data_IF_453471251649
#
_entry.id   IF_453471251649
#
_cell.length_a   1.000
_cell.length_b   1.000
_cell.length_c   1.000
_cell.angle_alpha   90.00
_cell.angle_beta   90.00
_cell.angle_gamma   90.00
#
_symmetry.space_group_name_H-M   'P 1'
#
loop_
_entity.id
_entity.type
_entity.pdbx_description
1 polymer ?
#
# COMPACT_ATOMS: atom_id res chain seq x y z
N UNK A 1 -36.62 18.17 15.66
CA UNK A 1 -36.43 16.47 16.46
C UNK A 1 -35.37 16.03 15.68
N UNK A 2 -34.35 15.85 16.44
CA UNK A 2 -32.47 16.23 15.39
C UNK A 2 -31.92 15.08 15.15
N UNK A 3 -31.60 15.27 13.54
CA UNK A 3 -31.01 14.60 12.82
C UNK A 3 -29.12 14.69 13.21
N UNK A 4 -28.93 14.37 14.23
CA UNK A 4 -27.28 14.16 14.65
C UNK A 4 -27.11 12.42 13.87
N UNK A 5 -26.83 12.81 12.52
CA UNK A 5 -25.92 12.21 12.17
C UNK A 5 -24.45 12.13 12.28
N UNK A 6 -24.18 11.68 13.38
CA UNK A 6 -22.53 11.85 13.80
C UNK A 6 -22.09 10.25 12.98
N UNK A 7 -21.58 10.64 12.01
CA UNK A 7 -20.54 10.16 11.07
C UNK A 7 -19.60 9.88 11.78
N UNK A 8 -19.31 9.48 12.71
CA UNK A 8 -18.44 8.75 13.55
C UNK A 8 -17.76 7.70 12.53
N UNK A 9 -16.19 8.10 11.68
CA UNK A 9 -15.74 7.32 11.15
C UNK A 9 -15.51 5.81 11.69
N UNK A 10 -15.69 5.73 13.19
CA UNK A 10 -15.42 4.80 13.80
C UNK A 10 -14.02 4.21 14.28
N UNK A 11 -13.09 5.10 13.96
CA UNK A 11 -11.78 4.73 14.46
C UNK A 11 -11.62 4.98 15.90
N UNK A 12 -11.36 4.09 16.76
CA UNK A 12 -11.44 3.78 18.43
C UNK A 12 -10.02 3.90 18.50
N UNK A 13 -9.09 4.45 19.62
CA UNK A 13 -8.17 3.93 20.30
C UNK A 13 -8.18 2.93 21.41
N UNK A 14 -7.14 2.10 21.31
CA UNK A 14 -6.99 0.64 21.74
C UNK A 14 -6.24 0.93 22.74
N UNK A 15 -6.15 -0.50 24.25
CA UNK A 15 -5.66 -0.45 25.01
C UNK A 15 -4.21 -1.08 23.91
N UNK A 16 -2.92 -1.18 24.68
CA UNK A 16 -2.38 -2.32 24.56
C UNK A 16 -2.82 -4.04 24.66
N UNK A 17 -3.94 -4.08 25.61
CA UNK A 17 -4.51 -5.64 25.82
C UNK A 17 -5.18 -5.78 24.72
N UNK A 18 -6.05 -4.54 24.21
CA UNK A 18 -7.31 -4.77 23.40
C UNK A 18 -6.52 -4.95 21.47
N UNK A 19 -5.03 -4.57 22.22
CA UNK A 19 -4.57 -4.03 20.52
C UNK A 19 -4.50 -6.05 20.36
N UNK A 20 -3.59 -6.55 21.43
CA UNK A 20 -3.17 -8.04 21.33
C UNK A 20 -4.35 -8.81 21.64
N UNK A 21 -5.41 -8.72 21.65
CA UNK A 21 -6.75 -9.30 21.58
C UNK A 21 -6.91 -9.46 19.95
N UNK A 22 -6.54 -8.15 19.34
CA UNK A 22 -6.63 -8.29 17.92
C UNK A 22 -5.89 -9.14 17.27
N UNK A 23 -4.78 -8.63 17.46
CA UNK A 23 -3.50 -8.84 16.99
C UNK A 23 -1.97 -9.96 17.84
N UNK A 24 -2.29 -10.79 18.14
CA UNK A 24 -1.61 -11.89 19.35
C UNK A 24 -0.32 -11.66 19.12
N UNK A 25 0.11 -11.55 18.01
CA UNK A 25 1.72 -11.71 17.89
C UNK A 25 2.39 -10.05 18.19
N UNK A 26 1.78 -9.17 18.37
CA UNK A 26 2.30 -7.65 18.47
C UNK A 26 2.95 -7.86 19.74
N UNK A 27 4.04 -7.27 19.79
CA UNK A 27 4.79 -6.59 21.05
C UNK A 27 5.41 -5.24 21.68
N UNK A 28 4.54 -4.92 22.28
CA UNK A 28 4.78 -3.66 22.66
C UNK A 28 6.33 -2.92 23.36
N UNK A 29 7.03 -1.61 23.16
CA UNK A 29 8.11 -1.60 24.19
C UNK A 29 7.43 -1.27 25.40
N UNK A 30 8.28 -1.09 26.37
CA UNK A 30 8.67 -0.70 27.80
C UNK A 30 7.78 0.24 28.16
N UNK A 31 8.22 1.27 27.05
CA UNK A 31 7.74 2.65 27.16
C UNK A 31 6.17 2.97 26.72
N UNK A 32 5.73 2.54 26.13
CA UNK A 32 4.46 2.22 25.73
C UNK A 32 3.18 1.28 26.91
N UNK A 33 4.16 0.55 27.96
CA UNK A 33 3.12 0.13 28.46
C UNK A 33 3.76 1.08 29.99
N UNK A 34 4.77 1.44 30.12
CA UNK A 34 5.18 2.42 31.06
C UNK A 34 3.37 4.07 31.24
N UNK A 35 3.71 4.53 29.82
CA UNK A 35 2.86 5.46 29.50
C UNK A 35 1.40 5.06 29.73
N UNK A 36 0.92 3.87 29.34
CA UNK A 36 -0.42 3.27 29.92
C UNK A 36 -1.12 3.48 31.40
N UNK A 37 0.22 2.82 31.91
CA UNK A 37 -0.01 2.76 33.43
C UNK A 37 -0.06 3.94 34.05
N UNK A 38 0.12 5.13 33.36
CA UNK A 38 0.63 6.46 34.33
C UNK A 38 -0.72 7.44 33.61
N UNK A 39 -1.70 6.62 33.48
CA UNK A 39 -2.61 7.76 32.57
C UNK A 39 -3.92 7.60 33.20
N UNK A 40 -4.22 8.34 34.20
CA UNK A 40 -4.99 8.14 35.98
C UNK A 40 -6.61 7.90 35.19
N UNK A 41 -6.55 8.73 33.15
CA UNK A 41 -8.50 8.20 32.74
C UNK A 41 -8.18 8.09 31.67
N UNK A 42 -8.44 6.61 31.23
CA UNK A 42 -8.80 6.27 29.51
C UNK A 42 -6.59 6.40 29.05
N UNK A 43 -6.44 5.24 29.00
CA UNK A 43 -4.85 4.87 28.61
C UNK A 43 -5.04 4.04 27.74
N UNK A 44 -5.07 4.50 26.34
CA UNK A 44 -5.18 4.12 24.74
C UNK A 44 -3.64 4.12 24.68
N UNK A 45 -2.83 3.67 24.74
CA UNK A 45 -1.54 3.69 24.43
C UNK A 45 -0.99 2.86 23.04
N UNK A 46 -2.31 1.61 22.69
CA UNK A 46 -1.72 0.51 22.58
C UNK A 46 -1.82 1.02 20.43
N UNK A 47 -2.85 1.37 19.76
CA UNK A 47 -3.39 0.98 18.46
C UNK A 47 -4.54 2.21 18.33
N UNK A 48 -4.20 2.59 17.46
CA UNK A 48 -5.53 3.26 16.62
C UNK A 48 -6.42 2.50 15.78
N UNK A 49 -7.76 1.54 16.02
CA UNK A 49 -7.88 0.85 15.09
C UNK A 49 -9.11 1.42 14.36
N UNK A 50 -9.04 1.08 12.76
CA UNK A 50 -10.16 1.47 12.12
C UNK A 50 -10.99 0.32 11.49
N UNK A 51 -12.16 0.68 12.03
CA UNK A 51 -12.75 -1.04 11.46
C UNK A 51 -13.59 -1.17 10.30
N UNK A 52 -13.45 0.08 9.45
CA UNK A 52 -13.74 0.32 8.01
C UNK A 52 -12.82 0.26 6.54
N UNK A 53 -11.75 -0.32 7.38
CA UNK A 53 -10.43 0.18 6.66
C UNK A 53 -10.17 -1.09 5.80
N UNK A 54 -9.83 -0.66 4.65
CA UNK A 54 -9.87 -1.63 3.68
C UNK A 54 -8.51 -2.38 2.89
N UNK A 55 -8.12 -3.52 2.68
CA UNK A 55 -6.76 -4.08 2.41
C UNK A 55 -7.36 -4.30 0.72
N UNK A 56 -6.57 -3.73 -0.19
CA UNK A 56 -7.05 -3.96 -1.88
C UNK A 56 -5.51 -4.59 -2.03
N UNK A 57 -5.43 -5.92 -3.11
CA UNK A 57 -4.84 -6.84 -4.03
C UNK A 57 -4.62 -5.74 -4.81
N UNK A 58 -3.32 -4.99 -4.83
CA UNK A 58 -3.22 -3.94 -5.66
C UNK A 58 -3.58 -4.24 -7.36
N UNK A 59 -2.72 -5.74 -7.97
CA UNK A 59 -2.60 -6.68 -8.85
C UNK A 59 -4.18 -6.70 -9.98
N UNK A 60 -4.37 -7.40 -8.40
CA UNK A 60 -6.19 -7.93 -8.88
C UNK A 60 -6.76 -6.66 -9.04
N UNK A 61 -7.10 -5.90 -8.21
CA UNK A 61 -8.04 -4.26 -8.07
C UNK A 61 -7.60 -3.75 -9.62
N UNK A 62 -6.36 -3.54 -9.63
CA UNK A 62 -6.21 -2.37 -10.93
C UNK A 62 -6.31 -3.40 -12.44
N UNK A 63 -6.30 -4.50 -12.20
CA UNK A 63 -7.41 -5.45 -13.56
C UNK A 63 -8.74 -5.34 -13.60
N UNK A 64 -9.33 -5.18 -12.70
CA UNK A 64 -10.78 -5.15 -12.44
C UNK A 64 -11.29 -3.89 -12.88
N UNK A 65 -10.51 -2.75 -12.03
CA UNK A 65 -10.56 -1.65 -12.19
C UNK A 65 -10.75 -1.14 -14.11
N UNK A 66 -9.81 -1.73 -14.78
CA UNK A 66 -9.47 -1.83 -15.91
C UNK A 66 -10.57 -2.40 -16.85
N UNK A 67 -11.02 -3.24 -16.42
CA UNK A 67 -12.24 -3.98 -17.02
C UNK A 67 -13.53 -3.32 -16.71
N UNK A 68 -13.88 -2.40 -15.63
CA UNK A 68 -14.83 -1.59 -15.46
C UNK A 68 -14.87 -0.77 -16.56
N UNK A 69 -13.49 0.05 -16.43
CA UNK A 69 -13.18 1.30 -17.72
C UNK A 69 -13.69 0.66 -18.79
N UNK A 70 -13.45 -0.33 -19.22
CA UNK A 70 -13.30 -0.85 -20.48
C UNK A 70 -15.23 -1.04 -20.67
N UNK A 71 -15.95 -2.02 -19.74
CA UNK A 71 -17.72 -2.14 -19.87
C UNK A 71 -17.86 -0.45 -19.74
N UNK A 72 -17.56 0.70 -19.26
CA UNK A 72 -18.18 1.87 -18.76
C UNK A 72 -17.86 2.50 -20.43
N UNK A 73 -16.96 2.58 -20.76
CA UNK A 73 -16.68 2.92 -22.14
C UNK A 73 -17.61 2.40 -23.38
N UNK A 74 -17.73 1.11 -23.03
CA UNK A 74 -18.55 0.59 -24.17
C UNK A 74 -20.41 1.01 -24.09
N UNK A 75 -20.24 1.40 -22.92
CA UNK A 75 -21.96 1.68 -22.69
C UNK A 75 -22.17 3.37 -22.52
N UNK A 76 -21.06 4.19 -22.96
CA UNK A 76 -21.18 5.49 -23.18
C UNK A 76 -22.00 5.97 -24.68
N UNK A 77 -21.69 7.01 -24.99
CA UNK A 77 -21.90 7.45 -26.63
C UNK A 77 -21.34 6.96 -27.39
N UNK A 78 -21.89 6.78 -28.67
CA UNK A 78 -21.77 5.78 -29.91
C UNK A 78 -20.02 6.34 -30.02
N UNK A 79 -19.17 5.18 -30.16
CA UNK A 79 -17.83 5.81 -30.34
C UNK A 79 -16.80 5.78 -29.59
N UNK A 80 -17.30 6.01 -28.03
CA UNK A 80 -16.65 5.80 -27.05
C UNK A 80 -16.33 4.54 -26.99
N UNK A 81 -14.60 4.43 -26.66
CA UNK A 81 -14.09 3.35 -26.15
C UNK A 81 -12.47 3.13 -25.43
N UNK A 82 -12.90 2.56 -24.24
CA UNK A 82 -10.92 2.58 -23.80
C UNK A 82 -10.05 1.53 -24.58
N UNK A 83 -8.96 1.70 -24.58
CA UNK A 83 -8.10 0.70 -25.34
C UNK A 83 -6.63 1.09 -24.62
N UNK A 84 -6.27 -0.55 -24.12
CA UNK A 84 -5.08 0.06 -23.68
C UNK A 84 -4.03 -0.45 -24.69
N UNK A 85 -2.87 0.48 -24.35
CA UNK A 85 -1.99 0.26 -25.36
C UNK A 85 -0.54 0.31 -24.88
N UNK A 86 0.25 -0.91 -24.87
CA UNK A 86 2.15 -0.65 -24.62
C UNK A 86 2.44 -0.12 -25.42
N UNK A 87 3.03 1.63 -24.79
CA UNK A 87 4.40 2.38 -25.58
C UNK A 87 5.18 2.70 -24.86
N UNK A 88 6.59 3.14 -24.84
CA UNK A 88 7.51 3.81 -24.39
C UNK A 88 7.05 5.43 -24.66
N UNK A 89 7.13 6.23 -24.13
CA UNK A 89 6.81 7.51 -24.36
C UNK A 89 8.00 8.61 -24.00
N UNK A 90 8.94 9.23 -24.62
CA UNK A 90 10.15 9.80 -24.58
C UNK A 90 9.61 11.29 -24.25
N UNK A 91 8.25 11.77 -24.77
CA UNK A 91 8.78 13.46 -25.53
C UNK A 91 6.75 12.70 -25.44
N UNK A 92 6.01 13.55 -24.73
CA UNK A 92 4.58 14.30 -23.86
C UNK A 92 4.20 14.85 -25.34
N UNK A 93 5.12 15.89 -26.16
CA UNK A 93 4.06 16.58 -27.08
C UNK A 93 3.74 15.81 -28.60
N UNK A 94 4.42 14.54 -28.87
CA UNK A 94 3.96 13.71 -29.57
C UNK A 94 2.46 12.72 -29.39
N UNK A 95 2.49 13.11 -28.38
CA UNK A 95 0.85 12.82 -27.64
C UNK A 95 -0.59 13.47 -28.50
N UNK A 96 0.18 14.60 -28.34
CA UNK A 96 -1.33 15.48 -28.64
C UNK A 96 -1.37 15.85 -30.45
N UNK A 97 -0.60 14.61 -30.83
CA UNK A 97 -1.11 14.58 -32.41
C UNK A 97 -1.78 13.36 -32.16
N UNK A 98 -2.26 12.53 -31.42
CA UNK A 98 -4.05 11.80 -31.41
C UNK A 98 -4.77 12.14 -30.89
N UNK A 99 -4.14 12.70 -29.86
CA UNK A 99 -5.13 13.21 -28.28
C UNK A 99 -4.99 14.72 -27.95
N UNK A 100 -6.45 15.48 -27.70
CA UNK A 100 -6.84 16.75 -27.47
C UNK A 100 -6.44 17.04 -26.04
N UNK A 101 -6.45 16.06 -25.24
CA UNK A 101 -6.03 16.15 -24.02
C UNK A 101 -5.34 14.94 -23.16
N UNK A 102 -4.74 15.31 -22.93
CA UNK A 102 -3.20 13.64 -22.14
C UNK A 102 -3.09 14.15 -20.98
N UNK A 103 -3.50 13.20 -19.94
CA UNK A 103 -2.93 13.02 -18.71
C UNK A 103 -2.22 12.12 -18.05
N UNK A 104 -0.73 12.65 -17.67
CA UNK A 104 0.51 11.64 -16.76
C UNK A 104 0.18 11.00 -15.74
N UNK A 105 0.10 9.96 -15.63
CA UNK A 105 -0.34 8.71 -14.73
C UNK A 105 0.97 8.27 -14.44
N UNK A 106 1.94 8.37 -14.44
CA UNK A 106 3.13 7.57 -14.55
C UNK A 106 4.11 7.21 -13.25
N UNK A 107 3.42 8.24 -12.26
CA UNK A 107 4.20 8.24 -10.78
C UNK A 107 5.76 8.91 -11.14
N UNK A 108 6.61 8.66 -10.29
CA UNK A 108 7.90 9.35 -10.42
C UNK A 108 8.53 8.98 -11.63
N UNK A 109 8.19 8.69 -12.55
CA UNK A 109 8.94 7.98 -13.81
C UNK A 109 8.37 9.39 -14.54
N UNK A 110 7.66 10.15 -13.75
CA UNK A 110 7.12 11.11 -14.97
C UNK A 110 7.94 12.82 -15.01
N UNK A 111 9.53 12.54 -13.83
CA UNK A 111 10.39 13.29 -14.40
C UNK A 111 11.19 12.81 -15.63
N UNK A 112 11.08 11.97 -16.44
CA UNK A 112 11.47 11.49 -17.77
C UNK A 112 10.69 12.21 -18.85
N UNK A 113 9.81 13.08 -18.66
CA UNK A 113 8.69 13.63 -19.86
C UNK A 113 8.31 14.90 -19.30
N UNK A 114 9.01 15.30 -18.24
CA UNK A 114 8.77 16.65 -17.61
C UNK A 114 9.80 17.78 -16.73
N UNK A 115 10.25 18.66 -17.21
CA UNK A 115 11.08 19.63 -16.37
C UNK A 115 11.09 18.84 -14.76
N UNK A 116 12.14 18.35 -14.21
CA UNK A 116 12.09 18.00 -13.02
C UNK A 116 11.89 18.84 -11.88
N UNK A 117 12.63 19.75 -12.00
CA UNK A 117 12.39 21.18 -11.25
C UNK A 117 11.10 21.57 -11.20
N UNK A 118 9.90 21.15 -11.34
CA UNK A 118 8.57 21.87 -12.01
C UNK A 118 7.71 20.41 -11.00
N UNK A 119 8.10 19.29 -10.76
CA UNK A 119 7.31 18.49 -9.82
C UNK A 119 8.39 17.93 -8.86
N UNK A 120 8.13 18.17 -7.84
CA UNK A 120 8.76 17.85 -6.31
C UNK A 120 8.30 16.44 -6.13
N UNK A 121 8.72 15.30 -7.23
CA UNK A 121 8.80 13.88 -6.79
C UNK A 121 9.78 13.15 -6.56
N UNK A 122 10.35 12.52 -5.88
CA UNK A 122 11.21 11.45 -5.29
C UNK A 122 10.78 10.11 -5.61
N UNK A 123 11.90 9.09 -6.27
CA UNK A 123 12.13 7.95 -6.34
C UNK A 123 11.97 7.56 -5.15
N UNK A 124 10.85 6.42 -4.49
CA UNK A 124 11.24 5.95 -3.58
C UNK A 124 11.42 4.09 -3.54
N UNK A 125 12.45 3.39 -3.38
CA UNK A 125 12.33 1.84 -3.64
C UNK A 125 11.63 1.30 -2.48
N UNK A 126 11.25 0.44 -2.55
CA UNK A 126 10.76 -0.40 -1.61
C UNK A 126 10.51 -2.34 -1.65
N UNK A 127 10.80 -3.26 -1.18
CA UNK A 127 10.42 -4.46 -1.35
C UNK A 127 9.10 -5.10 -0.56
N UNK A 128 8.45 -6.05 -0.93
CA UNK A 128 7.38 -6.32 0.23
C UNK A 128 7.49 -8.09 0.20
N UNK A 129 7.65 -8.90 1.17
CA UNK A 129 7.37 -10.19 1.29
C UNK A 129 6.09 -10.69 0.91
N UNK A 130 5.66 -11.08 0.16
CA UNK A 130 4.06 -11.81 0.13
C UNK A 130 4.34 -13.56 0.33
N UNK A 131 3.52 -13.56 1.33
CA UNK A 131 3.75 -15.37 2.03
C UNK A 131 1.94 -15.32 2.15
N UNK A 132 1.80 -17.07 2.51
CA UNK A 132 0.48 -17.73 2.81
C UNK A 132 0.44 -18.38 4.27
N UNK A 133 -0.03 -17.27 4.65
CA UNK A 133 -0.42 -17.34 6.98
C UNK A 133 -1.20 -18.91 6.50
N UNK A 134 -0.96 -19.42 7.77
CA UNK A 134 -2.13 -20.55 7.99
C UNK A 134 -3.55 -19.64 7.88
N UNK A 135 -4.29 -20.44 7.65
CA UNK A 135 -5.50 -19.50 7.53
C UNK A 135 -6.20 -19.64 8.62
N UNK A 136 -6.87 -18.29 8.21
CA UNK A 136 -7.46 -17.17 9.84
C UNK A 136 -6.09 -16.48 10.68
N UNK A 137 -4.83 -16.67 10.45
CA UNK A 137 -4.19 -16.29 11.36
C UNK A 137 -3.93 -14.29 10.91
N UNK A 138 -4.83 -13.99 9.93
CA UNK A 138 -4.11 -12.35 9.85
C UNK A 138 -5.57 -12.09 9.06
N UNK A 139 -6.69 -11.26 9.74
CA UNK A 139 -8.05 -10.89 9.42
C UNK A 139 -7.77 -9.22 9.34
N UNK A 140 -6.80 -8.77 10.28
CA UNK A 140 -6.84 -7.36 10.74
C UNK A 140 -5.00 -7.03 10.10
N UNK A 141 -5.29 -5.81 9.49
CA UNK A 141 -4.44 -5.28 8.91
C UNK A 141 -3.40 -4.01 9.83
N UNK A 142 -2.26 -4.47 9.92
CA UNK A 142 -1.29 -3.43 11.32
C UNK A 142 -0.40 -2.76 10.26
N UNK A 143 -0.86 -1.38 10.43
CA UNK A 143 0.33 -0.03 9.79
C UNK A 143 0.98 0.65 10.83
N UNK A 144 2.19 0.57 10.93
CA UNK A 144 3.41 1.21 11.91
C UNK A 144 4.08 1.89 10.82
N UNK A 145 6.18 1.69 11.02
CA UNK A 145 7.14 1.84 10.35
C UNK A 145 7.20 0.97 8.94
N UNK A 146 6.63 0.34 9.63
CA UNK A 146 6.04 -0.98 8.39
C UNK A 146 4.85 -1.51 8.10
N UNK A 147 3.56 -2.49 7.28
CA UNK A 147 2.92 -2.76 7.61
C UNK A 147 2.71 -3.97 7.20
N UNK A 148 1.93 -5.22 7.87
CA UNK A 148 1.24 -6.70 7.32
C UNK A 148 0.23 -6.42 7.16
N UNK A 149 -0.45 -6.67 5.81
CA UNK A 149 -1.52 -6.34 5.21
C UNK A 149 -2.15 -8.15 4.87
N UNK A 150 -3.72 -8.44 5.39
CA UNK A 150 -4.09 -9.91 4.70
C UNK A 150 -4.58 -9.47 3.25
N UNK A 151 -4.24 -10.22 2.45
CA UNK A 151 -4.50 -10.14 1.22
C UNK A 151 -5.43 -11.39 0.32
N UNK A 152 -6.72 -11.32 1.19
CA UNK A 152 -7.94 -11.95 1.16
C UNK A 152 -7.50 -13.22 2.17
N UNK A 153 -7.96 -14.59 1.85
CA UNK A 153 -8.26 -15.35 2.87
C UNK A 153 -6.96 -16.54 3.46
N UNK A 154 -5.96 -16.26 2.21
CA UNK A 154 -4.53 -17.56 1.71
C UNK A 154 -3.46 -16.53 1.49
N UNK A 155 -3.29 -15.56 1.53
CA UNK A 155 -1.93 -14.37 1.42
C UNK A 155 -1.72 -13.20 2.42
N UNK A 156 -0.73 -12.92 2.58
CA UNK A 156 -0.34 -11.41 3.49
C UNK A 156 0.76 -10.97 2.70
N UNK A 157 1.07 -9.77 3.07
CA UNK A 157 1.45 -9.05 2.68
C UNK A 157 2.94 -8.14 3.85
N UNK A 158 4.00 -8.49 3.76
CA UNK A 158 4.77 -7.79 4.76
C UNK A 158 5.91 -6.81 4.44
N UNK A 159 5.99 -5.62 4.63
CA UNK A 159 6.80 -4.68 4.12
C UNK A 159 5.97 -3.07 4.23
N UNK A 160 6.92 -2.30 3.66
CA UNK A 160 7.81 -2.60 2.40
C UNK A 160 9.24 -2.19 2.80
N UNK A 161 10.26 -2.54 2.59
CA UNK A 161 11.91 -2.20 2.59
C UNK A 161 11.53 -0.67 2.31
N UNK A 162 12.65 0.46 3.08
CA UNK A 162 12.54 1.78 2.45
C UNK A 162 14.07 2.34 2.22
N UNK A 163 14.29 2.47 0.84
CA UNK A 163 15.44 2.75 -0.16
C UNK A 163 15.00 4.23 -0.68
N UNK A 164 15.70 5.37 -0.07
CA UNK A 164 15.60 6.43 -0.06
C UNK A 164 16.68 6.91 -2.03
N UNK A 165 17.46 6.43 -2.20
CA UNK A 165 18.55 6.34 -3.27
C UNK A 165 18.25 5.87 -4.68
N UNK A 166 16.87 5.42 -4.79
CA UNK A 166 16.03 4.36 -5.54
C UNK A 166 16.26 5.34 -6.86
N UNK A 167 16.71 4.93 -7.84
CA UNK A 167 16.68 5.71 -9.30
C UNK A 167 16.05 5.12 -10.85
N UNK A 168 16.01 5.94 -11.60
CA UNK A 168 14.86 5.42 -12.89
C UNK A 168 15.39 4.29 -13.21
N UNK A 169 16.37 3.82 -13.32
CA UNK A 169 16.76 2.06 -13.59
C UNK A 169 16.13 1.26 -12.78
N UNK A 170 16.13 1.70 -11.38
CA UNK A 170 15.61 0.82 -10.38
C UNK A 170 13.94 0.53 -10.53
N UNK A 171 13.12 1.76 -11.03
CA UNK A 171 11.85 2.04 -11.27
C UNK A 171 11.39 0.83 -12.68
N UNK A 172 12.35 1.17 -13.58
CA UNK A 172 12.55 0.04 -14.84
C UNK A 172 12.49 -1.76 -14.28
N UNK A 173 12.92 -2.03 -13.42
CA UNK A 173 13.62 -3.18 -12.97
C UNK A 173 11.97 -3.39 -11.81
N UNK A 174 11.13 -2.64 -11.64
CA UNK A 174 10.58 -2.95 -10.19
C UNK A 174 9.17 -4.22 -11.28
N UNK A 175 9.12 -5.07 -9.93
CA UNK A 175 8.44 -6.33 -10.43
C UNK A 175 8.51 -7.32 -9.36
N UNK A 176 8.43 -8.89 -9.97
CA UNK A 176 8.74 -9.77 -9.12
C UNK A 176 10.80 -10.13 -8.69
N UNK A 177 11.02 -9.58 -7.41
CA UNK A 177 11.88 -9.48 -7.17
C UNK A 177 12.81 -10.82 -7.34
N UNK A 178 14.36 -10.69 -8.28
CA UNK A 178 15.25 -11.81 -8.25
C UNK A 178 16.22 -11.96 -7.10
N UNK A 179 15.53 -13.43 -6.32
CA UNK A 179 16.08 -14.02 -5.10
C UNK A 179 17.91 -13.97 -4.90
N UNK A 180 17.98 -14.96 -6.11
CA UNK A 180 19.90 -15.06 -6.39
C UNK A 180 20.25 -13.15 -6.46
N UNK A 181 19.54 -12.41 -6.28
CA UNK A 181 20.41 -11.00 -6.64
C UNK A 181 20.88 -10.52 -5.00
N UNK A 182 21.88 -10.01 -4.73
CA UNK A 182 22.27 -9.34 -3.79
C UNK A 182 21.56 -8.25 -2.91
N UNK A 183 20.45 -7.69 -3.70
CA UNK A 183 19.45 -6.83 -3.56
C UNK A 183 18.24 -7.68 -3.02
N UNK A 184 17.55 -8.66 -4.03
CA UNK A 184 16.63 -9.60 -3.40
C UNK A 184 16.25 -10.31 -2.44
N UNK A 185 18.33 -10.79 -2.21
CA UNK A 185 18.55 -11.56 -0.75
C UNK A 185 18.50 -11.08 0.04
N UNK A 186 18.82 -9.28 0.62
CA UNK A 186 18.86 -8.68 1.65
C UNK A 186 18.06 -7.72 1.99
N UNK A 187 16.89 -7.99 0.92
CA UNK A 187 15.47 -7.29 0.96
C UNK A 187 14.42 -8.67 1.80
N UNK A 188 14.93 -9.69 1.39
CA UNK A 188 14.11 -11.42 1.60
C UNK A 188 14.45 -11.19 3.73
N UNK A 189 15.76 -11.32 3.27
CA UNK A 189 16.49 -11.54 4.99
C UNK A 189 15.82 -10.85 5.97
N UNK A 190 15.72 -8.89 5.75
CA UNK A 190 15.12 -8.10 6.45
C UNK A 190 13.44 -8.52 6.82
N UNK A 191 12.69 -8.70 5.44
CA UNK A 191 11.41 -9.01 5.63
C UNK A 191 10.94 -10.36 6.10
N UNK A 192 11.53 -11.49 6.31
CA UNK A 192 11.33 -12.65 7.01
C UNK A 192 11.60 -12.64 8.46
N UNK A 193 12.24 -11.61 8.91
CA UNK A 193 12.77 -11.02 10.37
C UNK A 193 11.78 -10.16 10.99
N UNK A 194 11.35 -9.62 10.36
CA UNK A 194 9.45 -8.79 10.43
C UNK A 194 8.16 -9.71 10.56
N UNK A 195 7.93 -10.72 9.11
CA UNK A 195 7.37 -11.52 8.98
C UNK A 195 7.42 -12.78 10.27
N UNK A 196 8.74 -13.09 10.67
CA UNK A 196 8.94 -14.26 11.84
C UNK A 196 7.97 -13.26 13.29
N UNK A 197 8.51 -11.97 13.47
CA UNK A 197 7.50 -11.32 13.95
C UNK A 197 6.32 -11.32 14.46
N UNK A 198 5.21 -10.80 13.23
CA UNK A 198 4.65 -10.92 12.82
C UNK A 198 3.57 -12.10 13.12
N UNK A 199 4.24 -13.10 12.59
CA UNK A 199 3.00 -14.12 12.74
C UNK A 199 4.09 -15.60 13.64
N UNK A 200 4.98 -15.50 14.87
CA UNK A 200 5.05 -16.27 15.93
C UNK A 200 3.87 -16.15 16.69
#
# INVERSE_FOLDING_TARGET
DDDDDDDDDGATCLTTAETLALCPGLVFTEDVLEAEARADDVGCAGALYMPRGVVVDAPRYLSALWDACSIVASRGVAGTRAMFRTATIDDVEALYDEFDDVCLCCGAAVHALVNADDVPVQLQGGHVLVMKPDDGALTTGILGTTYVAPLGTSRAMVGPTKEYDATVEDARRAGVADRASTRGARAESALRDLALRAYA
#
